data_IF_690393928980
#
_entry.id   IF_690393928980
#
_cell.length_a   1.000
_cell.length_b   1.000
_cell.length_c   1.000
_cell.angle_alpha   90.00
_cell.angle_beta   90.00
_cell.angle_gamma   90.00
#
_symmetry.space_group_name_H-M   'P 1'
#
loop_
_entity.id
_entity.type
_entity.pdbx_description
1 polymer ?
#
# COMPACT_ATOMS: atom_id res chain seq x y z
N UNK A 1 -24.04 -2.94 -69.71
CA UNK A 1 -23.78 -1.94 -68.28
C UNK A 1 -23.97 -3.27 -67.18
N UNK A 2 -22.55 -3.14 -66.87
CA UNK A 2 -22.49 -4.14 -65.28
C UNK A 2 -23.28 -3.10 -63.95
N UNK A 3 -24.07 -3.96 -63.47
CA UNK A 3 -24.92 -3.17 -62.54
C UNK A 3 -23.88 -3.10 -61.42
N UNK A 4 -23.26 -2.65 -60.96
CA UNK A 4 -22.71 -2.56 -59.64
C UNK A 4 -23.21 -3.15 -58.17
N UNK A 5 -22.70 -4.61 -58.35
CA UNK A 5 -23.74 -5.21 -57.28
C UNK A 5 -23.08 -4.34 -55.66
N UNK A 6 -24.18 -3.56 -54.56
CA UNK A 6 -23.92 -2.80 -54.25
C UNK A 6 -23.95 -3.96 -52.92
N UNK A 7 -22.61 -4.19 -52.00
CA UNK A 7 -22.49 -4.97 -51.20
C UNK A 7 -23.81 -4.26 -50.01
N UNK A 8 -24.73 -5.37 -49.55
CA UNK A 8 -25.92 -4.82 -49.01
C UNK A 8 -25.35 -4.92 -47.29
N UNK A 9 -25.24 -3.43 -46.91
CA UNK A 9 -24.97 -3.18 -46.00
C UNK A 9 -26.02 -3.87 -44.60
N UNK A 10 -25.30 -5.04 -43.82
CA UNK A 10 -25.22 -5.36 -42.70
C UNK A 10 -25.55 -4.94 -41.34
N UNK A 11 -26.53 -4.08 -40.65
CA UNK A 11 -26.28 -3.06 -39.84
C UNK A 11 -26.20 -4.16 -38.52
N UNK A 12 -26.62 -5.77 -38.40
CA UNK A 12 -26.88 -6.62 -37.15
C UNK A 12 -24.73 -6.47 -36.75
N UNK A 13 -24.18 -6.78 -37.70
CA UNK A 13 -22.64 -7.51 -37.85
C UNK A 13 -21.53 -6.23 -37.17
N UNK A 14 -22.47 -4.77 -37.38
CA UNK A 14 -22.20 -3.30 -36.68
C UNK A 14 -22.28 -3.41 -35.36
N UNK A 15 -23.47 -3.61 -35.23
CA UNK A 15 -24.16 -3.19 -33.95
C UNK A 15 -23.38 -4.86 -32.53
N UNK A 16 -22.83 -5.92 -33.16
CA UNK A 16 -22.48 -6.76 -33.01
C UNK A 16 -21.16 -6.44 -32.39
N UNK A 17 -20.23 -5.65 -33.40
CA UNK A 17 -18.42 -5.26 -33.24
C UNK A 17 -19.00 -4.17 -32.42
N UNK A 18 -19.65 -3.16 -32.59
CA UNK A 18 -20.01 -2.36 -31.30
C UNK A 18 -20.11 -2.36 -29.83
N UNK A 19 -20.76 -4.02 -29.25
CA UNK A 19 -21.04 -4.23 -28.30
C UNK A 19 -20.11 -4.98 -27.59
N UNK A 20 -19.16 -6.21 -28.64
CA UNK A 20 -18.05 -6.54 -28.25
C UNK A 20 -16.82 -5.38 -27.79
N UNK A 21 -16.87 -4.29 -28.40
CA UNK A 21 -16.04 -3.02 -28.28
C UNK A 21 -16.10 -2.67 -26.86
N UNK A 22 -17.75 -2.17 -26.43
CA UNK A 22 -17.84 -1.76 -25.27
C UNK A 22 -17.74 -2.35 -24.35
N UNK A 23 -17.85 -3.86 -24.49
CA UNK A 23 -17.70 -4.79 -23.55
C UNK A 23 -15.91 -5.10 -23.28
N UNK A 24 -15.06 -5.13 -24.10
CA UNK A 24 -13.74 -4.78 -24.07
C UNK A 24 -13.61 -3.83 -22.98
N UNK A 25 -13.83 -2.77 -23.56
CA UNK A 25 -13.59 -1.57 -23.04
C UNK A 25 -14.06 -1.37 -21.26
N UNK A 26 -14.74 -1.68 -21.42
CA UNK A 26 -16.20 -1.89 -19.67
C UNK A 26 -14.74 -2.78 -18.85
N UNK A 27 -14.58 -3.96 -19.42
CA UNK A 27 -13.37 -5.23 -18.61
C UNK A 27 -12.11 -4.20 -18.74
N UNK A 28 -11.35 -3.67 -19.51
CA UNK A 28 -10.10 -3.17 -19.32
C UNK A 28 -10.44 -1.72 -18.03
N UNK A 29 -11.39 -1.16 -18.25
CA UNK A 29 -11.85 -0.25 -16.89
C UNK A 29 -11.74 -0.80 -15.49
N UNK A 30 -13.00 -1.74 -15.77
CA UNK A 30 -12.87 -2.54 -14.65
C UNK A 30 -11.56 -2.94 -14.15
N UNK A 31 -11.25 -4.02 -14.82
CA UNK A 31 -9.44 -4.63 -14.56
C UNK A 31 -8.47 -3.22 -13.83
N UNK A 32 -8.39 -2.31 -14.92
CA UNK A 32 -7.38 -1.16 -13.90
C UNK A 32 -7.87 -0.51 -12.79
N UNK A 33 -9.19 -0.21 -12.88
CA UNK A 33 -9.74 0.01 -11.39
C UNK A 33 -9.15 -1.15 -10.62
N UNK A 34 -9.72 -2.21 -10.60
CA UNK A 34 -9.14 -3.24 -9.31
C UNK A 34 -7.52 -3.35 -9.29
N UNK A 35 -6.82 -3.55 -10.16
CA UNK A 35 -5.55 -3.42 -10.31
C UNK A 35 -5.04 -2.09 -9.34
N UNK A 36 -5.48 -0.97 -9.52
CA UNK A 36 -5.12 0.02 -8.51
C UNK A 36 -5.07 0.11 -7.55
N UNK A 37 -6.61 -0.31 -7.23
CA UNK A 37 -7.37 -0.58 -5.57
C UNK A 37 -6.25 -1.94 -4.80
N UNK A 38 -5.98 -3.05 -5.85
CA UNK A 38 -5.00 -3.96 -5.00
C UNK A 38 -3.46 -3.58 -5.09
N UNK A 39 -3.21 -2.42 -5.05
CA UNK A 39 -1.45 -1.91 -5.63
C UNK A 39 -1.48 -1.95 -4.13
N UNK A 40 -0.13 -2.06 -3.71
CA UNK A 40 0.44 -1.98 -1.83
C UNK A 40 -0.47 -2.35 -1.18
N UNK A 41 -1.64 -3.71 -1.48
CA UNK A 41 -2.85 -3.82 -0.44
C UNK A 41 -1.55 -5.26 0.63
N UNK A 42 -0.52 -5.45 0.08
CA UNK A 42 0.52 -6.35 0.39
C UNK A 42 0.67 -5.55 1.99
N UNK A 43 1.99 -4.57 1.27
CA UNK A 43 2.47 -3.50 1.98
C UNK A 43 1.58 -2.68 3.21
N UNK A 44 0.39 -2.31 2.55
CA UNK A 44 -0.56 -2.14 4.05
C UNK A 44 -1.33 -2.46 4.63
N UNK A 45 -1.04 -4.58 4.70
CA UNK A 45 -1.56 -5.27 5.32
C UNK A 45 -0.29 -5.50 6.64
N UNK A 46 0.70 -5.39 5.87
CA UNK A 46 1.58 -5.47 6.75
C UNK A 46 1.88 -4.48 8.08
N UNK A 47 1.39 -2.97 7.77
CA UNK A 47 1.31 -2.12 8.48
C UNK A 47 0.04 -2.06 9.40
N UNK A 48 -0.87 -2.68 9.05
CA UNK A 48 -2.15 -3.25 9.37
C UNK A 48 -1.86 -3.89 10.90
N UNK A 49 -0.89 -5.40 10.23
CA UNK A 49 -0.65 -6.39 11.21
C UNK A 49 0.29 -5.52 12.08
N UNK A 50 0.91 -4.37 12.14
CA UNK A 50 2.15 -4.38 12.73
C UNK A 50 1.51 -3.70 14.27
N UNK A 51 0.58 -2.44 13.47
CA UNK A 51 -0.52 -1.61 14.10
C UNK A 51 -1.26 -2.21 15.43
N UNK A 52 -2.24 -3.26 14.76
CA UNK A 52 -2.62 -4.47 15.23
C UNK A 52 -2.29 -4.88 16.40
N UNK A 53 -0.34 -4.65 16.43
CA UNK A 53 -0.19 -5.79 17.18
C UNK A 53 0.34 -4.26 18.88
N UNK A 54 0.62 -3.78 18.28
CA UNK A 54 1.16 -1.97 19.25
C UNK A 54 -0.41 -2.09 19.78
N UNK A 55 -1.75 -1.97 19.01
CA UNK A 55 -3.06 -1.92 19.84
C UNK A 55 -3.14 -3.14 20.81
N UNK A 56 -2.57 -4.07 20.40
CA UNK A 56 -2.66 -5.10 21.61
C UNK A 56 -2.04 -4.96 22.84
N UNK A 57 -0.73 -4.17 23.01
CA UNK A 57 0.87 -4.11 23.36
C UNK A 57 1.32 -5.66 23.48
N UNK A 58 1.51 -5.92 22.32
CA UNK A 58 2.43 -7.30 21.91
C UNK A 58 3.30 -6.20 21.09
N UNK A 59 4.47 -6.05 22.16
CA UNK A 59 5.83 -5.49 21.29
C UNK A 59 6.45 -6.39 20.57
N UNK A 60 7.09 -7.29 21.17
CA UNK A 60 7.64 -8.28 20.56
C UNK A 60 6.93 -8.89 19.30
N UNK A 61 5.96 -9.39 19.22
CA UNK A 61 5.29 -9.54 18.11
C UNK A 61 5.50 -8.18 16.82
N UNK A 62 5.17 -7.13 17.38
CA UNK A 62 5.61 -6.20 16.49
C UNK A 62 6.60 -6.00 15.98
N UNK A 63 7.98 -5.89 17.12
CA UNK A 63 9.25 -6.17 16.31
C UNK A 63 9.50 -6.88 15.64
N UNK A 64 9.13 -8.72 16.05
CA UNK A 64 8.82 -9.27 14.96
C UNK A 64 8.38 -8.80 13.15
N UNK A 65 7.11 -8.20 13.16
CA UNK A 65 6.49 -7.59 12.19
C UNK A 65 7.69 -6.62 11.58
N UNK A 66 7.95 -5.54 12.42
CA UNK A 66 9.23 -4.65 11.86
C UNK A 66 10.33 -4.74 11.16
N UNK A 67 10.63 -6.49 11.78
CA UNK A 67 11.84 -7.16 11.08
C UNK A 67 11.59 -7.99 10.06
N UNK A 68 10.28 -8.58 9.59
CA UNK A 68 9.85 -9.71 9.40
C UNK A 68 10.51 -10.89 9.23
N UNK A 69 10.58 -11.16 10.56
CA UNK A 69 11.39 -12.00 11.41
C UNK A 69 11.29 -12.39 12.64
N UNK A 70 10.25 -14.00 12.39
CA UNK A 70 9.76 -14.15 13.48
C UNK A 70 10.66 -14.74 14.74
N UNK A 71 11.79 -15.13 14.26
CA UNK A 71 12.91 -16.18 14.68
C UNK A 71 14.22 -14.71 15.57
N UNK A 72 13.95 -13.27 15.60
CA UNK A 72 14.50 -12.19 15.49
C UNK A 72 15.30 -12.53 16.96
N UNK A 73 14.95 -12.96 18.11
CA UNK A 73 15.35 -13.63 19.05
C UNK A 73 16.73 -14.68 19.30
N UNK A 74 17.05 -15.19 18.20
CA UNK A 74 18.05 -16.07 17.80
C UNK A 74 19.40 -14.89 16.98
N UNK A 75 18.65 -14.05 16.17
CA UNK A 75 19.23 -13.28 15.01
C UNK A 75 19.51 -11.83 15.65
N UNK A 76 19.99 -11.89 17.01
CA UNK A 76 20.02 -10.13 17.83
C UNK A 76 21.19 -9.72 17.17
N UNK A 77 22.48 -9.98 16.82
CA UNK A 77 23.57 -9.88 16.06
C UNK A 77 23.07 -8.70 15.02
N UNK A 78 22.06 -9.42 14.33
CA UNK A 78 21.54 -9.02 12.77
C UNK A 78 21.04 -7.68 13.04
N UNK A 79 19.81 -7.56 13.99
CA UNK A 79 19.46 -6.22 14.33
C UNK A 79 20.28 -5.05 15.30
N UNK A 80 21.53 -5.30 15.67
CA UNK A 80 22.46 -4.84 16.49
C UNK A 80 22.28 -2.64 16.44
N UNK A 81 21.89 -2.39 14.68
CA UNK A 81 21.52 -1.17 15.02
C UNK A 81 19.94 -0.69 15.77
N UNK A 82 19.31 -1.52 15.49
CA UNK A 82 17.86 -0.77 15.90
C UNK A 82 17.56 -1.88 16.68
N UNK A 83 17.70 -2.38 17.94
CA UNK A 83 17.59 -3.78 18.86
C UNK A 83 16.36 -3.29 19.08
N UNK A 84 15.72 -4.09 19.84
CA UNK A 84 14.04 -4.46 20.70
C UNK A 84 13.82 -3.25 21.79
N UNK A 85 15.01 -2.62 22.29
CA UNK A 85 14.70 -2.19 23.77
C UNK A 85 14.70 -0.43 22.68
N UNK A 86 15.45 0.06 21.55
CA UNK A 86 15.15 1.26 20.99
C UNK A 86 13.69 1.00 19.90
N UNK A 87 13.83 0.27 19.68
CA UNK A 87 12.27 -0.37 19.25
C UNK A 87 11.19 0.08 19.90
N UNK A 88 11.51 -1.15 21.02
CA UNK A 88 10.35 -0.09 22.77
C UNK A 88 10.45 1.32 22.94
N UNK A 89 11.25 2.13 23.03
CA UNK A 89 11.47 3.30 23.42
C UNK A 89 10.11 4.05 22.38
N UNK A 90 10.80 3.94 21.13
CA UNK A 90 10.28 4.32 20.25
C UNK A 90 8.51 4.27 19.68
N UNK A 91 8.04 2.72 20.34
CA UNK A 91 7.16 2.23 19.50
C UNK A 91 6.34 2.40 20.84
N UNK A 92 6.79 1.64 22.42
CA UNK A 92 6.31 1.34 23.50
C UNK A 92 5.51 2.87 24.23
N UNK A 93 4.92 2.85 25.18
CA UNK A 93 4.13 3.61 25.94
C UNK A 93 4.64 5.21 26.48
N UNK A 94 5.83 5.08 26.31
CA UNK A 94 6.82 6.14 26.33
C UNK A 94 7.44 7.19 24.71
N UNK A 95 6.64 6.16 23.66
CA UNK A 95 7.39 6.76 22.58
C UNK A 95 6.48 7.73 21.85
N UNK A 96 6.79 8.38 21.22
CA UNK A 96 6.00 9.39 20.52
C UNK A 96 4.32 9.10 20.08
N UNK A 97 4.02 8.11 20.04
CA UNK A 97 2.38 7.58 19.65
C UNK A 97 1.91 7.40 21.18
N UNK A 98 2.74 7.20 22.15
CA UNK A 98 1.96 6.27 23.34
C UNK A 98 1.42 5.73 23.60
N UNK A 99 0.46 4.78 24.43
CA UNK A 99 -0.09 3.71 23.88
C UNK A 99 -0.97 4.04 22.76
N UNK A 100 -0.85 2.73 21.47
CA UNK A 100 -1.65 3.04 20.29
C UNK A 100 -3.43 2.54 21.23
N UNK A 101 -4.36 2.90 20.48
CA UNK A 101 -5.48 2.65 21.11
C UNK A 101 -6.55 2.39 19.99
N UNK A 102 -5.76 3.42 19.11
CA UNK A 102 -6.92 3.33 17.37
C UNK A 102 -5.76 3.57 16.73
N UNK A 103 -5.58 2.86 15.30
CA UNK A 103 -5.22 3.44 14.25
C UNK A 103 -6.09 2.76 13.16
N UNK A 104 -5.33 3.95 12.42
CA UNK A 104 -6.13 3.73 11.02
C UNK A 104 -5.25 3.93 9.46
N UNK A 105 -5.03 3.47 8.78
CA UNK A 105 -4.11 3.65 7.29
C UNK A 105 -5.20 4.36 6.54
N UNK A 106 -4.40 5.42 6.41
CA UNK A 106 -4.90 6.22 5.50
C UNK A 106 -4.80 6.33 3.83
N UNK A 107 -3.58 6.53 3.80
CA UNK A 107 -3.17 5.92 2.17
C UNK A 107 -1.94 5.11 2.17
N UNK A 108 -1.51 4.89 0.83
CA UNK A 108 -0.43 4.53 1.06
C UNK A 108 0.58 4.99 -0.65
N UNK A 109 1.88 5.40 -0.74
CA UNK A 109 2.41 5.95 -2.04
C UNK A 109 3.08 4.79 -2.06
N UNK A 110 3.60 4.83 -3.56
CA UNK A 110 5.76 4.27 -4.23
C UNK A 110 5.86 5.27 -4.86
N UNK A 111 7.16 6.16 -4.11
CA UNK A 111 7.69 6.80 -4.78
C UNK A 111 8.28 6.74 -6.37
N UNK A 112 8.78 7.39 -6.90
CA UNK A 112 9.25 7.16 -8.18
C UNK A 112 10.44 6.41 -8.12
N UNK A 113 10.27 5.88 -8.71
CA UNK A 113 12.15 4.80 -8.99
C UNK A 113 12.67 4.11 -7.39
N UNK A 114 11.50 4.46 -6.22
CA UNK A 114 11.33 3.38 -4.67
C UNK A 114 11.22 1.92 -4.69
N UNK A 115 12.34 1.39 -4.15
CA UNK A 115 12.28 0.53 -3.77
C UNK A 115 11.27 -0.28 -2.44
N UNK A 116 10.08 0.69 -2.33
CA UNK A 116 9.18 0.50 -1.18
C UNK A 116 8.08 1.82 -1.20
N UNK A 117 7.27 0.82 -0.17
CA UNK A 117 6.52 2.03 -0.26
C UNK A 117 5.85 2.57 1.12
N UNK A 118 5.52 4.13 1.46
CA UNK A 118 5.70 4.88 2.17
C UNK A 118 3.62 4.84 2.64
N UNK A 119 3.18 4.24 3.62
CA UNK A 119 2.05 4.27 4.27
C UNK A 119 1.97 4.88 5.22
N UNK A 120 0.96 6.25 5.26
CA UNK A 120 0.39 6.70 6.09
C UNK A 120 -0.68 5.76 7.46
N UNK A 121 -0.50 6.77 8.68
CA UNK A 121 -1.40 5.74 9.50
C UNK A 121 -1.67 6.96 10.31
N UNK A 122 -2.84 7.54 10.71
CA UNK A 122 -3.25 7.99 11.96
C UNK A 122 -3.82 7.37 13.06
N UNK A 123 -2.51 7.61 14.63
CA UNK A 123 -2.71 6.88 15.36
C UNK A 123 -3.71 8.03 16.71
N UNK A 124 -4.19 7.06 17.10
CA UNK A 124 -5.19 7.92 18.39
C UNK A 124 -6.03 9.05 17.76
N UNK A 125 -6.56 9.14 16.66
CA UNK A 125 -7.22 9.86 16.44
C UNK A 125 -6.19 11.19 16.18
N UNK A 126 -4.79 11.32 16.21
CA UNK A 126 -4.73 12.47 15.99
C UNK A 126 -3.68 13.02 14.78
N UNK A 127 -4.09 14.33 14.85
CA UNK A 127 -3.63 15.57 13.75
C UNK A 127 -2.16 15.01 13.23
N UNK A 128 -1.53 14.61 13.43
CA UNK A 128 -0.32 14.68 13.63
C UNK A 128 -0.38 12.78 12.70
N UNK A 129 0.46 12.45 11.51
CA UNK A 129 0.28 10.77 11.32
C UNK A 129 1.95 10.16 11.28
N UNK A 130 1.85 8.81 11.62
CA UNK A 130 2.92 7.78 11.39
C UNK A 130 3.47 7.89 10.33
N UNK A 131 3.88 7.63 9.17
CA UNK A 131 4.69 7.10 8.42
C UNK A 131 5.87 6.23 8.68
N UNK A 132 5.33 5.17 8.20
CA UNK A 132 6.03 3.63 7.70
C UNK A 132 6.43 3.39 6.64
N UNK A 133 7.66 2.88 6.03
CA UNK A 133 7.97 2.77 5.00
C UNK A 133 8.01 0.59 4.74
N UNK A 134 7.39 0.30 3.69
CA UNK A 134 7.24 -0.72 3.65
C UNK A 134 8.40 -1.34 2.22
N UNK A 135 9.56 -1.92 2.81
CA UNK A 135 10.34 -2.58 1.92
C UNK A 135 9.25 -3.84 1.12
N UNK A 136 9.47 -3.73 -0.73
CA UNK A 136 8.52 -4.30 -1.56
C UNK A 136 8.72 -5.67 -1.64
N UNK A 137 10.92 -6.27 -1.36
CA UNK A 137 11.03 -7.26 -1.62
C UNK A 137 11.00 -8.02 -0.28
N UNK A 138 10.51 -7.77 0.62
CA UNK A 138 10.67 -8.59 1.85
C UNK A 138 9.63 -8.29 3.08
N UNK A 139 8.75 -7.38 3.19
CA UNK A 139 7.99 -6.63 3.74
C UNK A 139 8.74 -5.86 4.83
N UNK A 140 9.54 -5.69 4.83
CA UNK A 140 10.31 -5.24 6.25
C UNK A 140 9.93 -3.91 6.51
N UNK A 141 9.84 -3.20 7.87
CA UNK A 141 9.95 -1.98 7.88
C UNK A 141 10.34 -1.20 8.51
N UNK A 142 10.67 -0.15 8.22
CA UNK A 142 11.16 1.10 8.93
C UNK A 142 10.39 2.56 9.02
N UNK A 143 11.38 3.58 9.23
CA UNK A 143 10.59 4.67 9.52
C UNK A 143 10.59 5.32 7.80
N UNK A 144 9.92 6.10 7.53
CA UNK A 144 9.64 6.69 6.45
C UNK A 144 10.98 8.10 6.38
N UNK A 145 11.36 7.66 4.99
CA UNK A 145 12.38 9.44 4.99
C UNK A 145 11.79 10.34 4.30
N UNK A 146 10.07 10.49 4.27
CA UNK A 146 9.65 11.60 3.71
C UNK A 146 8.28 11.62 4.59
N UNK A 147 7.24 12.45 4.36
CA UNK A 147 6.11 12.86 4.81
C UNK A 147 5.10 12.30 3.57
N UNK A 148 3.96 11.91 3.54
CA UNK A 148 3.04 12.14 2.48
C UNK A 148 1.59 12.47 2.67
N UNK A 149 1.22 13.35 1.55
CA UNK A 149 -0.37 13.73 1.82
C UNK A 149 -1.39 12.74 1.22
N UNK A 150 -2.47 12.46 1.74
CA UNK A 150 -3.28 11.18 0.67
C UNK A 150 -3.71 12.77 0.35
N UNK A 151 -4.23 12.02 -1.07
CA UNK A 151 -5.51 12.86 -1.98
C UNK A 151 -4.59 13.42 -3.33
N UNK A 152 -2.96 14.16 -2.60
CA UNK A 152 -2.45 15.20 -3.53
C UNK A 152 -0.92 13.98 -4.32
N UNK A 153 -2.26 13.05 -5.08
CA UNK A 153 -1.26 12.28 -6.18
C UNK A 153 -0.17 12.93 -7.00
N UNK A 154 -0.74 13.73 -7.36
CA UNK A 154 -0.10 14.92 -8.35
C UNK A 154 0.87 15.49 -8.12
N UNK A 155 1.50 15.79 -7.06
CA UNK A 155 2.96 16.42 -6.07
C UNK A 155 4.18 15.67 -6.62
N UNK A 156 3.97 14.53 -6.41
CA UNK A 156 5.27 13.56 -6.89
C UNK A 156 5.47 13.35 -8.16
N UNK A 157 4.42 13.87 -9.20
CA UNK A 157 4.93 13.34 -10.53
C UNK A 157 5.95 14.64 -11.15
N UNK A 158 5.96 15.67 -10.32
CA UNK A 158 6.43 16.85 -11.06
C UNK A 158 8.26 17.11 -10.31
N UNK A 159 8.73 15.93 -9.15
CA UNK A 159 10.05 16.34 -8.87
C UNK A 159 11.08 15.06 -9.71
#
# INVERSE_FOLDING_TARGET
MALMDAEQYDPTSERRRRKLILTIVCVLLVGSWVAYHLRNHSERTAVRKFFAALEKRDYENAYSIWLHDPDWKQHLAKYSVYPFNDFYRDWGPGGEWGLVKSYHVDCSLTPAGGSGVIVQVTVNQRAAHAYVWVQKSDHTLSFSPHEIECGNWWAWVTE
#
